data_IF_928354886139
#
_entry.id   IF_928354886139
#
_cell.length_a   1.000
_cell.length_b   1.000
_cell.length_c   1.000
_cell.angle_alpha   90.00
_cell.angle_beta   90.00
_cell.angle_gamma   90.00
#
_symmetry.space_group_name_H-M   'P 1'
#
loop_
_entity.id
_entity.type
_entity.pdbx_description
1 polymer ?
#
# COMPACT_ATOMS: atom_id res chain seq x y z
N UNK A 1 90.88 28.22 23.68
CA UNK A 1 89.59 28.18 23.41
C UNK A 1 88.81 26.81 22.83
N UNK A 2 88.20 26.36 23.39
CA UNK A 2 88.03 24.59 23.86
C UNK A 2 86.80 24.26 22.88
N UNK A 3 87.25 23.70 21.46
CA UNK A 3 85.89 23.51 20.20
C UNK A 3 85.10 21.97 20.77
N UNK A 4 85.15 21.59 22.16
CA UNK A 4 84.17 20.94 22.99
C UNK A 4 83.23 21.49 23.43
N UNK A 5 83.48 22.39 23.94
CA UNK A 5 82.39 23.01 24.72
C UNK A 5 81.59 23.97 23.80
N UNK A 6 81.63 24.08 22.55
CA UNK A 6 81.13 24.63 21.66
C UNK A 6 79.97 23.75 20.82
N UNK A 7 80.24 22.68 20.77
CA UNK A 7 79.47 21.67 19.89
C UNK A 7 78.42 20.75 21.18
N UNK A 8 77.76 21.14 22.04
CA UNK A 8 76.81 20.77 22.98
C UNK A 8 75.88 21.45 22.47
N UNK A 9 75.46 23.07 22.77
CA UNK A 9 74.04 23.62 22.20
C UNK A 9 74.17 23.41 20.77
N UNK A 10 75.26 23.11 19.65
CA UNK A 10 74.63 22.94 18.11
C UNK A 10 74.05 21.53 18.14
N UNK A 11 74.60 20.38 19.14
CA UNK A 11 73.63 19.17 19.59
C UNK A 11 72.30 19.57 19.88
N UNK A 12 72.30 20.18 20.88
CA UNK A 12 71.02 20.41 21.65
C UNK A 12 69.63 21.26 20.46
N UNK A 13 70.44 22.15 20.10
CA UNK A 13 69.72 23.13 19.08
C UNK A 13 69.24 22.08 18.05
N UNK A 14 70.22 21.04 17.73
CA UNK A 14 69.77 20.18 16.45
C UNK A 14 68.78 18.81 16.73
N UNK A 15 68.90 18.46 18.18
CA UNK A 15 67.57 17.84 18.89
C UNK A 15 66.56 18.46 18.88
N UNK A 16 66.46 20.24 19.29
CA UNK A 16 65.07 20.36 19.18
C UNK A 16 64.81 20.73 17.74
N UNK A 17 65.78 21.02 17.13
CA UNK A 17 64.83 21.06 15.69
C UNK A 17 63.86 19.89 15.27
N UNK A 18 64.68 18.43 15.29
CA UNK A 18 64.08 17.23 14.89
C UNK A 18 62.99 16.84 15.67
N UNK A 19 63.19 17.68 17.01
CA UNK A 19 61.71 17.00 17.50
C UNK A 19 60.50 17.86 17.21
N UNK A 20 60.47 19.31 16.86
CA UNK A 20 60.06 20.16 16.42
C UNK A 20 59.23 19.72 15.25
N UNK A 21 60.61 19.50 14.75
CA UNK A 21 59.79 18.79 13.27
C UNK A 21 59.29 17.43 13.06
N UNK A 22 59.17 16.95 13.96
CA UNK A 22 58.42 15.94 13.96
C UNK A 22 57.27 15.97 14.60
N UNK A 23 57.25 16.49 15.67
CA UNK A 23 56.49 17.07 15.87
C UNK A 23 54.80 18.35 15.28
N UNK A 24 55.58 18.98 14.40
CA UNK A 24 54.82 19.75 13.14
C UNK A 24 54.24 18.73 12.25
N UNK A 25 55.22 17.65 11.92
CA UNK A 25 54.59 16.47 10.89
C UNK A 25 53.98 15.95 11.58
N UNK A 26 54.10 15.14 12.97
CA UNK A 26 52.59 14.48 13.30
C UNK A 26 51.40 15.24 13.57
N UNK A 27 51.94 16.37 13.74
CA UNK A 27 50.58 17.36 14.30
C UNK A 27 49.80 17.46 12.81
N UNK A 28 50.52 17.57 11.61
CA UNK A 28 50.03 17.25 10.15
C UNK A 28 49.09 16.33 9.80
N UNK A 29 49.62 15.27 10.64
CA UNK A 29 49.06 13.98 9.92
C UNK A 29 47.90 13.77 10.91
N UNK A 30 47.88 14.22 12.41
CA UNK A 30 46.90 14.52 13.32
C UNK A 30 45.53 15.22 12.29
N UNK A 31 45.77 16.40 11.88
CA UNK A 31 45.08 17.26 11.42
C UNK A 31 44.35 16.36 9.69
N UNK A 32 44.90 16.31 9.27
CA UNK A 32 44.82 15.21 7.87
C UNK A 32 43.69 14.10 8.54
N UNK A 33 44.00 13.40 9.17
CA UNK A 33 43.31 11.89 9.73
C UNK A 33 42.07 12.58 10.32
N UNK A 34 41.69 13.98 11.23
CA UNK A 34 40.90 14.45 11.58
C UNK A 34 39.60 15.04 10.66
N UNK A 35 40.39 15.58 9.61
CA UNK A 35 39.88 16.07 8.30
C UNK A 35 38.70 14.39 7.67
N UNK A 36 39.31 13.42 7.30
CA UNK A 36 39.24 12.63 6.33
C UNK A 36 38.19 11.91 7.57
N UNK A 37 38.07 11.96 8.73
CA UNK A 37 37.12 11.31 9.54
C UNK A 37 35.62 12.04 9.89
N UNK A 38 36.02 13.50 9.75
CA UNK A 38 34.92 14.24 10.33
C UNK A 38 34.38 14.34 8.49
N UNK A 39 34.86 14.30 7.18
CA UNK A 39 34.08 14.02 6.33
C UNK A 39 33.43 12.84 6.11
N UNK A 40 33.95 11.66 6.15
CA UNK A 40 33.18 10.23 6.59
C UNK A 40 32.04 10.42 7.42
N UNK A 41 32.10 10.94 8.58
CA UNK A 41 30.70 10.82 9.66
C UNK A 41 30.01 11.68 8.98
N UNK A 42 30.01 13.49 8.06
CA UNK A 42 29.53 13.80 7.28
C UNK A 42 28.53 12.98 6.43
N UNK A 43 29.31 12.09 5.23
CA UNK A 43 28.78 11.21 4.19
C UNK A 43 27.95 11.26 5.08
N UNK A 44 27.98 9.97 6.17
CA UNK A 44 27.21 8.73 6.38
C UNK A 44 25.83 9.61 7.30
N UNK A 45 26.12 10.88 8.29
CA UNK A 45 25.00 11.49 8.44
C UNK A 45 24.21 11.94 7.27
N UNK A 46 24.74 12.28 6.40
CA UNK A 46 23.73 12.73 4.98
C UNK A 46 22.96 11.56 4.49
N UNK A 47 23.79 10.64 4.25
CA UNK A 47 23.17 9.30 3.85
C UNK A 47 22.22 8.54 4.88
N UNK A 48 21.82 8.51 6.12
CA UNK A 48 21.18 8.63 7.22
C UNK A 48 19.76 9.12 7.30
N UNK A 49 19.97 10.94 7.36
CA UNK A 49 19.15 11.65 7.25
C UNK A 49 18.27 11.66 5.52
N UNK A 50 18.64 11.31 4.60
CA UNK A 50 18.14 11.04 3.46
C UNK A 50 17.05 9.65 3.30
N UNK A 51 17.75 8.81 4.30
CA UNK A 51 16.94 7.43 4.30
C UNK A 51 16.01 7.52 5.16
N UNK A 52 16.27 8.43 6.39
CA UNK A 52 15.23 8.59 7.54
C UNK A 52 13.54 9.25 6.92
N UNK A 53 14.18 10.48 6.10
CA UNK A 53 13.26 11.30 5.14
C UNK A 53 12.71 10.41 4.03
N UNK A 54 13.04 9.49 3.76
CA UNK A 54 12.56 8.20 2.41
C UNK A 54 11.79 7.57 3.43
N UNK A 55 12.02 6.69 4.42
CA UNK A 55 10.77 6.10 5.33
C UNK A 55 9.71 6.85 6.32
N UNK A 56 10.05 7.90 6.31
CA UNK A 56 8.87 8.88 6.98
C UNK A 56 7.70 8.82 5.80
N UNK A 57 8.11 9.23 4.27
CA UNK A 57 7.52 9.51 3.37
C UNK A 57 6.88 7.87 2.70
N UNK A 58 7.37 6.80 3.46
CA UNK A 58 7.36 5.22 3.10
C UNK A 58 6.02 4.57 4.23
N UNK A 59 5.87 4.95 5.06
CA UNK A 59 5.00 5.22 6.25
C UNK A 59 3.26 5.59 5.68
N UNK A 60 2.94 4.69 5.12
CA UNK A 60 1.48 4.94 4.64
C UNK A 60 0.34 5.20 5.10
N UNK A 61 -0.52 6.65 6.05
CA UNK A 61 -1.77 6.39 6.20
C UNK A 61 -2.85 5.75 6.07
N UNK A 62 -2.77 4.49 7.25
CA UNK A 62 -3.95 3.44 7.12
C UNK A 62 -5.61 3.69 6.55
N UNK A 63 -5.24 4.97 5.48
CA UNK A 63 -6.51 5.00 4.15
C UNK A 63 -7.31 3.65 4.12
N UNK A 64 -8.79 3.19 4.22
CA UNK A 64 -9.17 1.95 3.81
C UNK A 64 -10.05 2.75 2.14
N UNK A 65 -9.93 3.26 1.13
CA UNK A 65 -10.56 3.74 0.57
C UNK A 65 -12.52 2.71 -0.04
N UNK A 66 -12.76 3.41 0.51
CA UNK A 66 -14.56 2.84 -0.11
C UNK A 66 -15.03 2.45 -1.28
N UNK A 67 -14.56 3.00 -2.39
CA UNK A 67 -14.71 2.80 -3.91
C UNK A 67 -14.07 2.63 -4.96
N UNK A 68 -14.30 1.93 -5.52
CA UNK A 68 -13.26 1.33 -6.80
C UNK A 68 -12.50 2.66 -7.36
N UNK A 69 -13.10 3.06 -7.75
CA UNK A 69 -11.93 4.44 -7.50
C UNK A 69 -11.26 4.79 -7.14
N UNK A 70 -11.60 5.09 -5.80
CA UNK A 70 -10.48 5.61 -5.12
C UNK A 70 -9.78 4.14 -4.56
N UNK A 71 -10.02 2.54 -4.54
CA UNK A 71 -9.18 1.69 -4.60
C UNK A 71 -7.71 1.69 -5.84
N UNK A 72 -8.48 2.30 -7.23
CA UNK A 72 -7.46 2.41 -8.12
C UNK A 72 -6.41 3.35 -7.71
N UNK A 73 -7.13 4.48 -7.46
CA UNK A 73 -5.96 5.81 -6.96
C UNK A 73 -5.32 5.34 -6.02
N UNK A 74 -5.41 4.42 -4.88
CA UNK A 74 -4.94 4.23 -3.94
C UNK A 74 -3.61 3.00 -4.43
N UNK A 75 -3.74 1.52 -5.34
CA UNK A 75 -3.40 1.39 -5.69
C UNK A 75 -2.00 1.61 -6.47
N UNK A 76 -2.19 2.90 -7.19
CA UNK A 76 -1.25 3.30 -8.31
C UNK A 76 -0.86 4.20 -7.42
N UNK A 77 -1.14 4.67 -6.67
CA UNK A 77 -0.10 5.67 -5.45
C UNK A 77 1.06 4.86 -4.49
N UNK A 78 0.79 3.29 -3.78
CA UNK A 78 0.89 3.06 -3.56
C UNK A 78 2.01 2.37 -4.90
N UNK A 79 2.12 1.75 -6.18
CA UNK A 79 2.59 1.50 -6.94
C UNK A 79 3.56 2.64 -7.55
N UNK A 80 3.61 3.75 -7.14
CA UNK A 80 4.32 4.68 -7.24
C UNK A 80 5.44 4.74 -5.91
N UNK A 81 4.98 4.67 -5.19
CA UNK A 81 5.39 4.81 -3.78
C UNK A 81 6.89 3.79 -3.45
N UNK A 82 5.96 2.93 -4.09
CA UNK A 82 7.24 1.13 -4.22
C UNK A 82 8.18 1.34 -5.40
N UNK A 83 8.14 2.08 -6.38
CA UNK A 83 9.07 1.97 -7.74
C UNK A 83 9.70 3.45 -7.04
N UNK A 84 9.62 4.11 -6.18
CA UNK A 84 10.59 5.59 -5.69
C UNK A 84 11.61 4.53 -4.66
N UNK A 85 11.00 3.62 -4.00
CA UNK A 85 11.71 2.77 -2.63
C UNK A 85 12.71 2.42 -3.48
N UNK A 86 12.15 1.37 -4.43
CA UNK A 86 13.01 0.49 -5.06
C UNK A 86 14.03 1.60 -6.05
N UNK A 87 14.11 2.50 -6.42
CA UNK A 87 14.76 3.47 -6.75
C UNK A 87 16.42 3.85 -5.99
N UNK A 88 15.81 3.97 -4.19
CA UNK A 88 16.46 4.22 -3.10
C UNK A 88 17.22 3.32 -2.69
N UNK A 89 16.84 2.13 -3.06
CA UNK A 89 17.28 1.01 -2.32
C UNK A 89 19.02 0.99 -2.25
N UNK A 90 19.71 1.10 -3.43
CA UNK A 90 21.03 1.59 -3.34
C UNK A 90 21.58 2.83 -2.41
N UNK A 91 20.91 3.14 -1.48
CA UNK A 91 21.13 4.34 -1.08
C UNK A 91 21.26 3.61 0.59
N UNK A 92 20.86 2.00 0.76
CA UNK A 92 20.71 0.93 1.55
C UNK A 92 22.22 0.71 1.93
N UNK A 93 22.52 0.33 0.50
CA UNK A 93 24.09 -0.58 0.52
C UNK A 93 25.09 1.13 0.40
N UNK A 94 24.98 2.08 0.21
CA UNK A 94 26.05 3.02 0.63
C UNK A 94 25.89 3.61 1.72
N UNK A 95 24.56 3.40 2.86
CA UNK A 95 25.20 3.59 3.98
C UNK A 95 25.78 3.09 4.95
N UNK A 96 25.93 1.46 4.30
CA UNK A 96 26.20 0.24 4.90
C UNK A 96 27.86 0.42 4.86
N UNK A 97 28.32 0.30 3.39
CA UNK A 97 29.69 1.06 3.27
C UNK A 97 29.92 2.17 4.17
N UNK A 98 29.64 3.19 3.91
CA UNK A 98 29.95 4.52 4.90
C UNK A 98 29.94 3.99 6.51
N UNK A 99 29.33 2.89 7.26
CA UNK A 99 29.59 2.69 8.03
C UNK A 99 30.43 1.75 8.45
N UNK A 100 30.79 0.97 7.65
CA UNK A 100 32.31 0.29 7.72
C UNK A 100 32.85 0.68 7.76
N UNK A 101 33.72 1.60 7.14
CA UNK A 101 34.43 2.23 6.76
C UNK A 101 34.73 3.82 8.12
N UNK A 102 33.41 4.01 8.87
CA UNK A 102 33.16 4.30 10.11
C UNK A 102 33.92 3.26 11.00
N UNK A 103 33.48 2.11 11.04
CA UNK A 103 33.87 0.62 11.77
C UNK A 103 35.66 0.96 11.95
N UNK A 104 35.92 0.65 10.86
CA UNK A 104 37.77 -0.09 10.70
C UNK A 104 38.26 1.72 11.55
N UNK A 105 38.00 2.99 11.68
CA UNK A 105 38.38 4.03 11.59
C UNK A 105 37.98 4.47 13.35
N UNK A 106 37.18 4.30 13.93
CA UNK A 106 36.20 4.33 15.69
C UNK A 106 37.32 3.64 16.15
N UNK A 107 37.35 4.03 17.52
CA UNK A 107 37.89 3.49 18.49
C UNK A 107 36.75 2.52 19.03
N UNK A 108 37.34 1.69 20.21
CA UNK A 108 36.77 0.68 20.88
C UNK A 108 35.33 0.93 21.64
N UNK A 109 35.05 2.51 21.64
CA UNK A 109 33.86 2.82 22.20
C UNK A 109 32.90 2.98 21.51
N UNK A 110 33.19 3.54 20.35
CA UNK A 110 32.07 3.73 19.48
C UNK A 110 32.09 3.34 17.80
N UNK A 111 33.20 2.33 17.98
CA UNK A 111 33.29 1.21 16.84
C UNK A 111 31.71 0.64 16.18
N UNK A 112 31.04 0.23 16.84
CA UNK A 112 29.88 -0.41 16.54
C UNK A 112 28.18 0.26 16.42
N UNK A 113 28.47 1.47 16.57
CA UNK A 113 27.20 2.27 16.21
C UNK A 113 27.08 3.16 15.17
N UNK A 114 28.06 2.90 14.08
CA UNK A 114 27.47 3.43 12.49
C UNK A 114 26.93 1.67 12.11
N UNK A 115 27.43 0.58 12.41
CA UNK A 115 26.43 -0.60 11.79
C UNK A 115 25.64 -0.89 12.67
N UNK A 116 25.75 -0.48 13.91
CA UNK A 116 23.83 -0.82 14.52
C UNK A 116 22.80 0.26 13.93
N UNK A 117 23.31 1.58 13.72
CA UNK A 117 22.06 2.75 12.77
C UNK A 117 21.83 2.13 11.51
N UNK A 118 22.89 1.67 10.37
CA UNK A 118 22.97 1.10 9.24
C UNK A 118 21.63 -0.19 9.44
N UNK A 119 22.07 -1.05 10.21
CA UNK A 119 21.50 -2.56 10.11
C UNK A 119 19.76 -2.00 10.66
N UNK A 120 19.43 -0.92 11.58
CA UNK A 120 18.48 -0.73 12.13
C UNK A 120 17.40 0.09 11.17
N UNK A 121 17.98 0.92 10.46
CA UNK A 121 17.33 1.30 9.31
C UNK A 121 17.34 0.23 7.77
N UNK A 122 18.06 -0.45 7.82
CA UNK A 122 17.69 -1.53 6.52
C UNK A 122 16.32 -2.07 7.37
N UNK A 123 16.49 -2.47 8.16
CA UNK A 123 15.15 -3.26 9.01
C UNK A 123 14.34 -2.69 9.00
N UNK A 124 14.20 -1.11 8.84
CA UNK A 124 12.88 -0.67 9.11
C UNK A 124 12.34 -0.34 7.38
N UNK A 125 13.46 -0.09 6.55
CA UNK A 125 13.01 -0.18 5.20
C UNK A 125 12.27 -1.53 4.52
N UNK A 126 12.81 -2.34 5.20
CA UNK A 126 12.74 -4.07 4.57
C UNK A 126 10.86 -3.91 5.47
N UNK A 127 10.62 -3.40 6.74
CA UNK A 127 9.42 -3.68 6.98
C UNK A 127 8.30 -2.85 6.23
N UNK A 128 8.90 -1.41 6.04
CA UNK A 128 7.69 -0.82 5.37
C UNK A 128 7.61 -1.54 3.87
N UNK A 129 8.13 -1.99 3.58
CA UNK A 129 8.35 -2.68 1.89
C UNK A 129 7.46 -3.58 1.70
N UNK A 130 7.71 -4.47 2.65
CA UNK A 130 6.44 -5.61 3.09
C UNK A 130 5.13 -5.06 3.52
N UNK A 131 5.04 -4.04 4.27
CA UNK A 131 3.84 -3.60 4.73
C UNK A 131 3.04 -2.91 3.48
N UNK A 132 4.36 -1.86 2.47
CA UNK A 132 3.36 -1.32 1.07
C UNK A 132 2.53 -2.59 0.18
N UNK A 133 3.83 -3.86 0.53
CA UNK A 133 3.32 -4.88 -0.32
C UNK A 133 1.95 -5.30 -0.17
N UNK A 134 1.82 -6.04 1.55
CA UNK A 134 0.88 -6.42 1.99
C UNK A 134 -0.38 -5.76 1.75
N UNK A 135 -0.16 -3.86 2.04
CA UNK A 135 -1.24 -3.08 1.40
C UNK A 135 -1.59 -3.47 0.03
N UNK A 136 -0.83 -3.23 -0.97
CA UNK A 136 -1.14 -3.51 -2.42
C UNK A 136 -2.08 -4.79 -2.39
N UNK A 137 -1.37 -5.99 -1.99
CA UNK A 137 -2.15 -7.25 -2.00
C UNK A 137 -3.78 -6.97 -1.07
N UNK A 138 -3.75 -6.81 -0.33
CA UNK A 138 -5.29 -6.36 0.11
C UNK A 138 -6.44 -5.08 -0.80
N UNK A 139 -5.74 -4.39 -1.36
CA UNK A 139 -6.39 -3.28 -1.83
C UNK A 139 -6.51 -4.02 -3.09
N UNK A 140 -5.85 -4.84 -3.88
CA UNK A 140 -6.10 -5.50 -5.04
C UNK A 140 -7.38 -6.69 -5.04
N UNK A 141 -6.94 -7.54 -4.00
CA UNK A 141 -8.01 -8.46 -3.51
C UNK A 141 -9.51 -7.29 -3.36
N UNK A 142 -9.47 -6.30 -2.68
CA UNK A 142 -10.65 -5.81 -2.41
C UNK A 142 -11.29 -5.37 -3.70
N UNK A 143 -10.14 -4.65 -4.42
CA UNK A 143 -10.65 -4.48 -6.08
C UNK A 143 -11.06 -5.12 -6.72
N UNK A 144 -10.73 -5.90 -7.01
CA UNK A 144 -11.15 -7.65 -7.88
C UNK A 144 -12.45 -7.90 -7.29
N UNK A 145 -12.58 -7.88 -5.87
CA UNK A 145 -14.16 -7.87 -5.14
C UNK A 145 -15.31 -7.37 -5.51
N UNK A 146 -14.85 -5.81 -5.29
CA UNK A 146 -15.50 -4.64 -5.55
C UNK A 146 -16.20 -5.06 -7.55
N UNK A 147 -15.11 -5.17 -8.16
CA UNK A 147 -15.27 -4.85 -9.65
C UNK A 147 -16.16 -6.56 -10.28
N UNK A 148 -16.16 -7.59 -9.13
CA UNK A 148 -16.44 -9.08 -9.67
C UNK A 148 -18.15 -8.60 -9.43
N UNK A 149 -18.45 -7.98 -7.75
CA UNK A 149 -19.70 -7.75 -7.32
C UNK A 149 -20.38 -6.42 -8.48
N UNK A 150 -19.72 -5.65 -8.77
CA UNK A 150 -20.39 -4.64 -9.88
C UNK A 150 -20.94 -5.27 -10.82
N UNK A 151 -19.76 -6.59 -11.75
CA UNK A 151 -20.57 -6.97 -13.02
C UNK A 151 -21.63 -7.81 -12.49
N UNK A 152 -21.73 -8.47 -11.43
CA UNK A 152 -23.13 -9.39 -11.25
C UNK A 152 -24.07 -8.46 -10.71
N UNK A 153 -24.09 -7.39 -9.75
CA UNK A 153 -25.41 -6.16 -9.87
C UNK A 153 -25.47 -5.74 -11.35
N UNK A 154 -24.94 -5.49 -12.38
CA UNK A 154 -25.47 -4.82 -13.25
C UNK A 154 -25.58 -6.04 -13.89
N UNK A 155 -25.07 -7.06 -14.34
CA UNK A 155 -26.50 -8.44 -15.18
C UNK A 155 -27.99 -8.74 -14.33
N UNK A 156 -27.77 -8.51 -13.03
CA UNK A 156 -29.07 -8.56 -12.56
C UNK A 156 -29.98 -7.72 -12.78
N UNK A 157 -29.78 -6.86 -12.61
CA UNK A 157 -30.45 -5.87 -12.61
C UNK A 157 -31.07 -5.25 -14.29
N UNK A 158 -29.83 -5.50 -15.44
CA UNK A 158 -30.53 -5.50 -16.53
C UNK A 158 -31.42 -6.71 -16.85
N UNK A 159 -31.36 -8.17 -16.47
CA UNK A 159 -32.29 -8.54 -16.43
C UNK A 159 -33.44 -8.81 -15.64
N UNK A 160 -33.51 -8.49 -14.32
CA UNK A 160 -34.32 -7.29 -13.62
C UNK A 160 -35.68 -6.87 -14.42
N UNK A 161 -34.65 -5.94 -14.94
CA UNK A 161 -35.72 -4.61 -16.00
C UNK A 161 -36.22 -4.89 -17.34
N UNK A 162 -35.52 -5.94 -18.07
CA UNK A 162 -36.05 -6.40 -19.13
C UNK A 162 -37.10 -7.11 -18.61
N UNK A 163 -37.18 -8.26 -17.25
CA UNK A 163 -38.71 -9.01 -17.06
C UNK A 163 -39.44 -7.98 -16.51
N UNK A 164 -39.34 -6.99 -15.96
CA UNK A 164 -40.32 -5.95 -15.42
C UNK A 164 -40.85 -5.25 -16.79
N UNK A 165 -40.09 -5.55 -17.86
CA UNK A 165 -40.91 -4.38 -18.76
C UNK A 165 -41.34 -5.78 -19.45
N UNK A 166 -41.25 -7.03 -19.66
CA UNK A 166 -42.41 -8.02 -19.85
C UNK A 166 -43.32 -8.05 -19.64
N UNK A 167 -43.23 -7.94 -17.95
CA UNK A 167 -44.73 -8.26 -17.21
C UNK A 167 -45.72 -6.53 -17.49
N UNK A 168 -44.97 -6.17 -17.63
CA UNK A 168 -45.99 -4.89 -18.16
C UNK A 168 -46.35 -4.58 -19.53
N UNK A 169 -45.68 -4.96 -20.77
CA UNK A 169 -46.22 -5.15 -21.65
C UNK A 169 -47.45 -6.65 -21.60
N UNK A 170 -47.36 -7.13 -21.00
CA UNK A 170 -48.71 -8.48 -20.94
C UNK A 170 -49.66 -7.99 -20.34
N UNK A 171 -49.72 -6.68 -19.04
CA UNK A 171 -50.70 -6.08 -18.68
C UNK A 171 -52.40 -5.96 -19.99
N UNK A 172 -51.85 -5.27 -21.28
CA UNK A 172 -52.92 -5.77 -22.21
C UNK A 172 -53.65 -7.17 -22.57
N UNK A 173 -52.60 -7.65 -22.28
CA UNK A 173 -53.34 -9.50 -22.20
C UNK A 173 -53.99 -10.25 -21.54
N UNK A 174 -53.80 -9.69 -20.37
CA UNK A 174 -54.60 -10.10 -19.17
C UNK A 174 -56.29 -9.78 -19.24
N UNK A 175 -56.79 -9.51 -20.28
CA UNK A 175 -57.88 -9.64 -20.51
C UNK A 175 -58.25 -11.00 -21.07
N UNK A 176 -57.71 -11.58 -21.56
CA UNK A 176 -57.52 -13.03 -22.29
C UNK A 176 -57.76 -13.90 -20.87
N UNK A 177 -58.13 -14.93 -20.75
CA UNK A 177 -57.60 -15.56 -19.25
C UNK A 177 -56.99 -16.76 -19.83
N UNK A 178 -56.82 -17.22 -20.89
CA UNK A 178 -55.82 -18.34 -20.96
C UNK A 178 -54.66 -18.31 -21.70
N UNK A 179 -54.65 -17.23 -22.32
CA UNK A 179 -53.87 -16.70 -23.08
C UNK A 179 -52.05 -15.96 -21.75
N UNK A 180 -53.77 -15.09 -20.81
CA UNK A 180 -52.46 -14.22 -19.91
C UNK A 180 -52.03 -15.71 -18.82
N UNK A 181 -53.05 -16.52 -18.64
CA UNK A 181 -52.04 -17.71 -17.36
C UNK A 181 -51.14 -18.21 -18.38
N UNK A 182 -50.85 -18.84 -19.19
CA UNK A 182 -49.57 -19.01 -20.15
C UNK A 182 -48.77 -18.45 -19.87
N UNK A 183 -48.75 -17.17 -20.54
CA UNK A 183 -48.08 -15.89 -20.56
C UNK A 183 -47.10 -15.88 -19.19
N UNK A 184 -47.84 -15.84 -18.00
CA UNK A 184 -47.52 -15.47 -16.78
C UNK A 184 -47.00 -16.46 -15.79
N UNK A 185 -47.44 -17.95 -16.32
CA UNK A 185 -46.23 -18.91 -15.61
C UNK A 185 -44.99 -18.86 -16.26
N UNK A 186 -44.85 -18.61 -17.79
CA UNK A 186 -43.74 -18.74 -18.44
C UNK A 186 -43.18 -17.80 -17.72
N UNK A 187 -43.27 -16.39 -17.31
CA UNK A 187 -42.37 -15.15 -16.98
C UNK A 187 -42.13 -15.45 -15.76
N UNK A 188 -43.49 -16.07 -14.69
CA UNK A 188 -42.60 -16.79 -13.27
C UNK A 188 -41.79 -17.42 -13.57
N UNK A 189 -41.65 -18.47 -14.37
CA UNK A 189 -40.42 -19.79 -14.10
C UNK A 189 -39.14 -19.03 -15.17
N UNK A 190 -38.90 -17.89 -15.52
CA UNK A 190 -38.11 -17.43 -16.04
C UNK A 190 -37.61 -16.19 -15.26
N UNK A 191 -38.24 -16.01 -14.22
CA UNK A 191 -38.13 -14.81 -12.74
C UNK A 191 -37.26 -15.09 -11.41
N UNK A 192 -38.31 -16.81 -11.45
CA UNK A 192 -37.86 -17.62 -10.25
C UNK A 192 -36.42 -18.59 -10.85
N UNK A 193 -36.08 -18.80 -11.91
CA UNK A 193 -35.48 -19.77 -12.98
C UNK A 193 -34.55 -19.41 -13.43
N UNK A 194 -33.74 -19.86 -14.31
CA UNK A 194 -32.74 -19.25 -15.59
C UNK A 194 -33.08 -17.89 -16.46
N UNK A 195 -32.23 -17.20 -16.50
CA UNK A 195 -31.16 -17.03 -15.63
C UNK A 195 -31.19 -15.65 -14.53
N UNK A 196 -32.64 -15.55 -14.03
CA UNK A 196 -32.72 -13.89 -13.37
C UNK A 196 -32.35 -14.71 -12.17
N UNK A 197 -33.11 -15.59 -11.66
CA UNK A 197 -32.99 -15.99 -9.95
C UNK A 197 -31.34 -16.53 -9.37
N UNK A 198 -30.44 -17.01 -10.52
CA UNK A 198 -29.19 -17.37 -10.40
C UNK A 198 -27.98 -16.18 -11.07
N UNK A 199 -28.70 -14.90 -11.19
CA UNK A 199 -28.00 -14.18 -11.04
C UNK A 199 -27.94 -13.05 -10.35
N UNK A 200 -29.05 -13.25 -9.58
CA UNK A 200 -29.34 -12.37 -8.02
C UNK A 200 -28.54 -12.94 -6.79
N UNK A 201 -28.62 -14.37 -7.25
CA UNK A 201 -27.58 -15.12 -6.01
C UNK A 201 -26.75 -14.93 -6.18
N UNK A 202 -25.82 -14.70 -7.59
CA UNK A 202 -25.05 -14.56 -7.62
C UNK A 202 -24.56 -13.24 -7.14
N UNK A 203 -24.79 -12.04 -7.14
CA UNK A 203 -25.04 -10.41 -6.91
C UNK A 203 -24.56 -10.69 -5.45
N UNK A 204 -25.60 -11.30 -4.91
CA UNK A 204 -25.57 -11.61 -3.59
C UNK A 204 -24.80 -11.98 -2.37
N UNK A 205 -23.75 -13.39 -3.80
CA UNK A 205 -22.65 -13.86 -2.81
C UNK A 205 -21.31 -13.02 -3.38
N UNK A 206 -21.21 -12.11 -4.41
CA UNK A 206 -20.23 -11.72 -4.37
C UNK A 206 -20.85 -10.22 -3.76
N UNK A 207 -21.62 -9.59 -3.54
CA UNK A 207 -21.46 -8.69 -2.11
C UNK A 207 -20.69 -9.06 -1.06
N UNK A 208 -20.63 -10.43 -0.72
CA UNK A 208 -20.28 -10.41 0.69
C UNK A 208 -18.63 -10.09 1.08
N UNK A 209 -17.60 -10.19 0.56
CA UNK A 209 -16.00 -9.91 0.48
C UNK A 209 -16.19 -8.74 0.82
N UNK A 210 -16.99 -7.19 -0.54
CA UNK A 210 -17.31 -5.99 -0.33
C UNK A 210 -17.78 -5.33 0.73
N UNK A 211 -19.30 -6.25 1.37
CA UNK A 211 -19.51 -5.80 2.83
C UNK A 211 -18.76 -5.95 3.74
N UNK A 212 -17.80 -7.14 3.69
CA UNK A 212 -16.86 -7.04 4.58
C UNK A 212 -16.05 -6.33 4.72
N UNK A 213 -15.60 -5.96 3.53
CA UNK A 213 -14.53 -5.09 3.75
C UNK A 213 -14.91 -3.77 3.96
N UNK A 214 -16.05 -3.08 3.79
CA UNK A 214 -16.90 -1.91 4.15
C UNK A 214 -17.10 -2.03 5.24
N UNK A 215 -17.43 -2.93 6.19
CA UNK A 215 -17.91 -3.42 7.92
C UNK A 215 -16.77 -2.81 8.75
N UNK A 216 -15.59 -2.81 7.97
CA UNK A 216 -13.97 -2.38 8.31
C UNK A 216 -13.89 -0.89 8.63
N UNK A 217 -14.71 -0.16 7.93
CA UNK A 217 -14.72 1.27 7.79
C UNK A 217 -15.63 2.45 8.68
N UNK A 218 -15.52 3.16 9.23
CA UNK A 218 -16.08 4.43 10.16
C UNK A 218 -17.71 4.45 9.63
N UNK A 219 -18.32 4.73 10.39
CA UNK A 219 -19.99 4.14 10.07
C UNK A 219 -20.57 5.03 8.92
N UNK A 220 -20.33 6.02 8.89
CA UNK A 220 -20.73 7.15 7.62
C UNK A 220 -20.66 6.76 6.19
N UNK A 221 -19.85 6.32 6.03
CA UNK A 221 -19.54 5.57 4.14
C UNK A 221 -19.79 4.40 4.22
N UNK A 222 -19.99 3.72 5.16
CA UNK A 222 -20.16 2.29 4.96
C UNK A 222 -22.08 1.95 4.46
N UNK A 223 -22.60 2.82 5.65
CA UNK A 223 -24.23 2.60 5.82
C UNK A 223 -25.07 2.94 4.39
N UNK A 224 -24.40 4.06 3.40
CA UNK A 224 -25.38 3.93 2.18
C UNK A 224 -24.35 2.97 1.26
N UNK A 225 -23.60 2.76 1.37
CA UNK A 225 -23.22 1.56 0.84
C UNK A 225 -24.04 0.18 0.69
N UNK A 226 -23.88 -0.56 2.33
CA UNK A 226 -24.90 -1.53 2.36
C UNK A 226 -25.74 -1.76 2.02
N UNK A 227 -26.82 -0.26 1.90
CA UNK A 227 -28.37 -0.51 1.34
C UNK A 227 -28.27 -0.61 0.24
N UNK A 228 -27.44 -1.24 -0.48
CA UNK A 228 -27.07 -0.81 -1.59
C UNK A 228 -27.56 -2.89 -2.40
N UNK A 229 -26.92 -3.03 -1.85
CA UNK A 229 -26.84 -4.97 -1.95
C UNK A 229 -28.37 -5.20 -1.86
N UNK A 230 -29.34 -5.20 -0.80
CA UNK A 230 -30.44 -5.70 -0.49
C UNK A 230 -31.21 -5.04 -1.51
N UNK A 231 -31.09 -3.92 -2.38
CA UNK A 231 -32.34 -3.08 -3.22
C UNK A 231 -32.72 -4.41 -3.97
N UNK A 232 -31.68 -5.00 -4.81
CA UNK A 232 -31.87 -5.87 -6.17
C UNK A 232 -32.98 -6.82 -5.51
N UNK A 233 -32.20 -7.62 -4.42
CA UNK A 233 -33.13 -8.85 -4.18
C UNK A 233 -34.31 -8.81 -3.62
N UNK A 234 -34.79 -7.11 -3.13
CA UNK A 234 -35.86 -6.68 -2.82
C UNK A 234 -36.80 -6.80 -4.05
N UNK A 235 -35.82 -5.63 -5.27
CA UNK A 235 -36.87 -6.11 -6.05
C UNK A 235 -37.24 -7.01 -7.36
N UNK A 236 -36.17 -8.39 -7.11
CA UNK A 236 -36.42 -9.31 -7.25
C UNK A 236 -37.61 -9.99 -6.58
N UNK A 237 -37.90 -9.76 -5.53
CA UNK A 237 -38.91 -10.79 -4.27
C UNK A 237 -40.47 -9.86 -4.69
N UNK A 238 -40.07 -8.85 -5.25
CA UNK A 238 -41.43 -7.92 -5.77
C UNK A 238 -42.36 -8.61 -6.95
N UNK A 239 -41.00 -8.36 -7.61
CA UNK A 239 -41.12 -8.66 -9.13
C UNK A 239 -42.13 -10.50 -9.03
N UNK A 240 -41.37 -11.17 -8.60
CA UNK A 240 -42.04 -12.40 -8.08
C UNK A 240 -43.17 -12.11 -7.82
N UNK A 241 -43.95 -11.29 -6.79
CA UNK A 241 -44.76 -11.09 -5.87
C UNK A 241 -46.01 -10.78 -6.91
N UNK A 242 -45.54 -9.79 -7.46
CA UNK A 242 -46.24 -9.13 -8.69
C UNK A 242 -47.31 -10.44 -9.56
N UNK A 243 -46.23 -10.99 -9.73
CA UNK A 243 -46.28 -11.99 -11.14
C UNK A 243 -47.70 -13.30 -10.47
N UNK A 244 -47.07 -13.44 -9.35
CA UNK A 244 -48.00 -14.53 -8.34
C UNK A 244 -49.46 -13.73 -8.56
N UNK A 245 -49.20 -12.14 -8.00
CA UNK A 245 -50.74 -11.98 -7.86
C UNK A 245 -51.59 -11.81 -8.86
N UNK A 246 -51.06 -11.18 -9.95
CA UNK A 246 -51.59 -11.51 -11.46
C UNK A 246 -52.15 -12.75 -11.62
N UNK A 247 -51.60 -14.17 -11.39
CA UNK A 247 -51.81 -15.52 -11.94
C UNK A 247 -52.91 -16.05 -10.59
N UNK A 248 -53.24 -15.10 -9.44
CA UNK A 248 -53.90 -15.62 -8.63
C UNK A 248 -55.59 -15.13 -9.22
N UNK A 249 -55.25 -13.36 -9.82
CA UNK A 249 -56.64 -13.29 -10.59
C UNK A 249 -57.23 -13.65 -11.59
N UNK A 250 -56.34 -14.51 -12.54
CA UNK A 250 -56.81 -14.62 -13.49
C UNK A 250 -56.99 -16.06 -13.56
N UNK A 251 -56.59 -17.19 -12.39
CA UNK A 251 -57.56 -18.02 -11.72
C UNK A 251 -58.73 -17.88 -11.46
#
# INVERSE_FOLDING_TARGET
>A
MDPEASLLPEQELASLQQRLTALSTNARAALDTAQNDLASWATFGKLREQLEALLATLEPSEEKPATIRALRKALQSLGRLQEEAQRSQPLLAQLSEAARVLERKSGPATRDLPGTQAKTLSKRWQEAMDDIQARKERMSKALADWEAYAQALARARTTLEAREHDLAAMQPLLLDVTAAENALESLLSQVTGEPLGKQVDEAGRKAEPVLSYLAGLPEPAATARRNRAPSTSRRHAQLQKSIEQHLQGVR
#
